data_IF_409169830549
#
_entry.id   IF_409169830549
#
_cell.length_a   1.000
_cell.length_b   1.000
_cell.length_c   1.000
_cell.angle_alpha   90.00
_cell.angle_beta   90.00
_cell.angle_gamma   90.00
#
_symmetry.space_group_name_H-M   'P 1'
#
loop_
_entity.id
_entity.type
_entity.pdbx_description
1 polymer ?
#
# COMPACT_ATOMS: atom_id res chain seq x y z
N UNK A 1 -22.93 59.86 -16.06
CA UNK A 1 -22.47 59.41 -15.08
C UNK A 1 -23.03 58.20 -14.29
N UNK A 2 -24.46 58.15 -13.92
CA UNK A 2 -25.13 56.80 -13.55
C UNK A 2 -24.62 55.11 -14.33
N UNK A 3 -24.48 55.52 -15.23
CA UNK A 3 -24.19 53.96 -15.99
C UNK A 3 -22.58 53.71 -15.84
N UNK A 4 -21.82 54.83 -15.40
CA UNK A 4 -20.36 54.35 -15.50
C UNK A 4 -20.34 53.91 -13.60
N UNK A 5 -20.94 54.16 -12.89
CA UNK A 5 -21.43 53.71 -11.66
C UNK A 5 -21.37 52.16 -11.23
N UNK A 6 -22.31 52.16 -12.43
CA UNK A 6 -23.53 50.86 -12.19
C UNK A 6 -22.31 49.49 -13.06
N UNK A 7 -21.62 50.02 -13.79
CA UNK A 7 -19.86 49.20 -14.67
C UNK A 7 -19.17 48.90 -13.42
N UNK A 8 -18.88 49.94 -13.07
CA UNK A 8 -17.73 49.59 -11.49
C UNK A 8 -18.12 49.07 -10.66
N UNK A 9 -19.60 48.98 -10.22
CA UNK A 9 -19.80 48.27 -9.27
C UNK A 9 -20.19 46.67 -9.44
N UNK A 10 -20.04 46.16 -10.64
CA UNK A 10 -20.08 44.97 -11.60
C UNK A 10 -18.98 44.68 -11.75
N UNK A 11 -18.41 45.25 -12.21
CA UNK A 11 -16.36 45.17 -12.08
C UNK A 11 -16.18 44.98 -11.12
N UNK A 12 -16.58 45.26 -9.89
CA UNK A 12 -15.80 45.46 -8.66
C UNK A 12 -16.41 44.22 -8.07
N UNK A 13 -17.69 43.65 -8.29
CA UNK A 13 -18.73 42.58 -7.92
C UNK A 13 -17.68 40.96 -8.35
N UNK A 14 -17.33 41.14 -9.33
CA UNK A 14 -17.02 40.22 -10.72
C UNK A 14 -15.10 39.98 -10.19
N UNK A 15 -14.90 40.73 -9.35
CA UNK A 15 -13.19 41.11 -8.89
C UNK A 15 -12.98 40.46 -7.40
N UNK A 16 -14.14 40.45 -6.94
CA UNK A 16 -14.80 40.13 -5.60
C UNK A 16 -14.81 38.58 -5.87
N UNK A 17 -15.61 38.29 -6.63
CA UNK A 17 -15.83 36.75 -6.94
C UNK A 17 -14.71 35.81 -7.58
N UNK A 18 -13.75 36.10 -8.48
CA UNK A 18 -12.56 35.98 -8.70
C UNK A 18 -11.30 36.24 -7.70
N UNK A 19 -11.57 36.60 -6.64
CA UNK A 19 -10.79 36.53 -6.18
C UNK A 19 -11.00 35.57 -4.80
N UNK A 20 -12.56 35.37 -4.24
CA UNK A 20 -13.05 34.83 -3.51
C UNK A 20 -12.87 32.84 -3.72
N UNK A 21 -12.64 32.49 -4.84
CA UNK A 21 -12.78 31.67 -5.56
C UNK A 21 -11.26 31.10 -6.00
N UNK A 22 -10.07 32.18 -6.25
CA UNK A 22 -8.44 32.04 -6.13
C UNK A 22 -8.19 31.61 -4.64
N UNK A 23 -9.07 31.99 -3.59
CA UNK A 23 -8.40 32.05 -2.25
C UNK A 23 -9.47 30.72 -1.47
N UNK A 24 -10.53 30.13 -1.92
CA UNK A 24 -10.59 28.18 -1.75
C UNK A 24 -9.52 27.28 -1.93
N UNK A 25 -9.36 26.95 -0.76
CA UNK A 25 -8.19 25.40 -0.66
C UNK A 25 -8.40 24.85 -2.08
N UNK A 26 -7.12 24.81 -2.71
CA UNK A 26 -7.30 23.63 -3.84
C UNK A 26 -7.73 21.89 -2.92
N UNK A 27 -8.94 21.54 -3.38
CA UNK A 27 -9.31 20.27 -3.25
C UNK A 27 -7.88 19.22 -2.94
N UNK A 28 -7.93 18.72 -2.05
CA UNK A 28 -7.32 17.68 -1.33
C UNK A 28 -7.26 16.60 -2.55
N UNK A 29 -6.49 16.03 -3.33
CA UNK A 29 -6.69 14.89 -4.26
C UNK A 29 -6.36 13.31 -3.41
N UNK A 30 -7.67 12.80 -3.24
CA UNK A 30 -7.72 11.51 -2.52
C UNK A 30 -7.20 10.48 -2.88
N UNK A 31 -6.94 10.24 -4.42
CA UNK A 31 -6.80 9.21 -5.35
C UNK A 31 -5.75 7.97 -5.01
N UNK A 32 -6.23 6.87 -4.62
CA UNK A 32 -5.07 6.04 -4.50
C UNK A 32 -4.07 5.13 -5.32
N UNK A 33 -2.87 5.95 -5.25
CA UNK A 33 -2.22 5.35 -6.27
C UNK A 33 -0.61 4.57 -5.89
N UNK A 34 -0.37 4.82 -4.50
CA UNK A 34 0.43 4.22 -3.60
C UNK A 34 2.15 4.36 -4.39
N UNK A 35 2.09 5.86 -4.99
CA UNK A 35 3.32 5.81 -5.80
C UNK A 35 4.50 6.36 -5.03
N UNK A 36 5.89 6.01 -4.80
CA UNK A 36 6.54 6.56 -3.95
C UNK A 36 7.59 7.89 -3.89
N UNK A 37 7.03 8.94 -5.28
CA UNK A 37 7.07 9.91 -5.67
C UNK A 37 5.67 10.86 -5.17
N UNK A 38 4.82 10.40 -4.80
CA UNK A 38 3.31 10.71 -5.31
C UNK A 38 3.14 11.57 -3.59
N UNK A 39 3.15 13.05 -3.43
CA UNK A 39 3.20 13.27 -1.91
C UNK A 39 1.28 13.30 -1.27
N UNK A 40 0.29 13.13 -2.50
CA UNK A 40 -1.16 13.09 -1.87
C UNK A 40 -1.38 11.87 -0.89
N UNK A 41 -2.26 12.06 -0.17
CA UNK A 41 -2.38 11.04 1.25
C UNK A 41 -2.02 9.70 1.03
N UNK A 42 -2.29 8.89 0.10
CA UNK A 42 -2.26 7.45 -0.52
C UNK A 42 -1.38 7.61 -1.37
N UNK A 43 -0.72 8.55 -1.62
CA UNK A 43 1.08 7.77 -2.26
C UNK A 43 1.80 7.56 -0.93
N UNK A 44 2.71 7.18 -1.87
CA UNK A 44 3.99 6.68 -0.69
C UNK A 44 5.01 6.58 -0.82
N UNK A 45 5.57 8.33 -0.66
CA UNK A 45 6.39 8.90 -0.26
C UNK A 45 6.99 9.08 0.85
N UNK A 46 6.69 9.22 2.05
CA UNK A 46 6.59 9.03 3.16
C UNK A 46 7.52 7.79 3.82
N UNK A 47 6.43 6.54 3.12
CA UNK A 47 7.03 5.27 3.75
C UNK A 47 8.46 4.84 2.69
N UNK A 48 8.16 5.44 1.15
CA UNK A 48 9.40 4.98 0.41
C UNK A 48 10.77 6.13 1.49
N UNK A 49 10.32 7.07 1.78
CA UNK A 49 11.45 8.13 2.32
C UNK A 49 12.38 7.62 3.86
N UNK A 50 11.18 6.84 4.62
CA UNK A 50 11.58 5.86 5.41
C UNK A 50 12.67 4.64 5.31
N UNK A 51 12.47 4.22 3.76
CA UNK A 51 13.60 2.92 3.81
C UNK A 51 14.68 3.13 4.07
N UNK A 52 15.59 3.86 4.03
CA UNK A 52 16.61 3.77 4.36
C UNK A 52 17.04 3.91 5.70
N UNK A 53 16.01 4.08 6.72
CA UNK A 53 16.36 3.96 8.20
C UNK A 53 15.89 2.77 8.51
N UNK A 54 14.56 2.28 7.89
CA UNK A 54 14.09 0.62 8.58
C UNK A 54 15.38 -0.38 7.98
N UNK A 55 15.85 0.20 6.64
CA UNK A 55 17.17 -1.13 6.01
C UNK A 55 18.86 -0.50 6.03
N UNK A 56 19.17 -0.07 7.59
CA UNK A 56 20.11 0.71 7.45
C UNK A 56 21.07 0.09 6.86
N UNK A 57 21.57 -1.33 6.56
CA UNK A 57 22.45 -2.30 6.01
C UNK A 57 22.42 -2.38 4.94
N UNK A 58 20.81 -2.14 4.02
CA UNK A 58 21.00 -2.46 2.79
C UNK A 58 21.01 -1.25 1.64
N UNK A 59 21.45 -1.54 0.82
CA UNK A 59 20.99 -0.74 -0.58
C UNK A 59 19.65 -1.24 -1.11
N UNK A 60 19.11 0.14 -1.37
CA UNK A 60 17.73 0.35 -1.69
C UNK A 60 18.08 0.73 -3.18
N UNK A 61 17.21 -0.15 -4.18
CA UNK A 61 17.60 -0.37 -5.33
C UNK A 61 15.85 -0.18 -6.01
N UNK A 62 15.76 1.22 -6.48
CA UNK A 62 14.54 1.51 -7.06
C UNK A 62 14.53 0.65 -8.60
N UNK A 63 13.51 0.11 -8.92
CA UNK A 63 13.14 -0.55 -10.42
C UNK A 63 12.30 0.65 -11.29
N UNK A 64 12.46 0.98 -12.22
CA UNK A 64 11.92 1.83 -13.22
C UNK A 64 11.74 1.02 -14.19
N UNK A 65 11.53 0.11 -14.26
CA UNK A 65 11.04 -1.18 -15.19
C UNK A 65 9.95 -2.25 -14.42
N UNK A 66 9.39 -2.87 -15.91
CA UNK A 66 8.45 -4.59 -15.65
C UNK A 66 9.05 -5.34 -14.70
N UNK A 67 8.18 -6.16 -13.97
CA UNK A 67 9.19 -6.76 -12.80
C UNK A 67 9.60 -8.34 -13.96
N UNK A 68 9.22 -8.72 -14.75
CA UNK A 68 10.38 -9.35 -15.46
C UNK A 68 11.35 -9.59 -15.59
N UNK A 69 11.41 -7.78 -16.07
CA UNK A 69 12.45 -7.42 -16.80
C UNK A 69 13.41 -7.29 -15.51
N UNK A 70 13.19 -6.97 -14.60
CA UNK A 70 13.80 -6.37 -12.98
C UNK A 70 14.34 -7.74 -12.69
N UNK A 71 13.92 -9.02 -13.21
CA UNK A 71 13.86 -9.75 -11.92
C UNK A 71 14.95 -10.85 -12.79
N UNK A 72 14.94 -11.07 -14.37
CA UNK A 72 14.92 -12.13 -15.17
C UNK A 72 16.54 -12.22 -15.42
N UNK A 73 17.25 -11.10 -15.38
CA UNK A 73 18.60 -11.02 -15.67
C UNK A 73 19.37 -10.93 -14.79
N UNK A 74 19.00 -10.75 -13.36
CA UNK A 74 19.83 -10.59 -12.31
C UNK A 74 19.87 -11.27 -11.47
N UNK A 75 21.06 -11.88 -10.41
CA UNK A 75 21.32 -12.81 -9.77
C UNK A 75 21.16 -12.52 -8.29
N UNK A 76 20.38 -12.10 -7.82
CA UNK A 76 20.12 -11.72 -6.59
C UNK A 76 19.80 -12.64 -5.21
N UNK A 77 20.56 -12.25 -4.48
CA UNK A 77 20.66 -13.44 -2.92
C UNK A 77 20.48 -12.52 -2.03
N UNK A 78 19.51 -13.27 -0.90
CA UNK A 78 19.61 -12.09 -0.01
C UNK A 78 18.85 -10.61 0.63
N UNK A 79 17.96 -10.54 -1.24
CA UNK A 79 17.18 -9.72 -1.91
C UNK A 79 15.72 -9.30 -0.69
N UNK A 80 15.13 -8.30 -0.68
CA UNK A 80 13.81 -8.32 -0.24
C UNK A 80 13.17 -7.23 -1.67
N UNK A 81 12.05 -7.65 -2.03
CA UNK A 81 11.52 -7.16 -3.55
C UNK A 81 10.11 -6.45 -2.38
N UNK A 82 9.58 -5.18 -2.78
CA UNK A 82 8.76 -4.55 -1.84
C UNK A 82 7.62 -4.32 -2.99
N UNK A 83 5.95 -4.50 -2.93
CA UNK A 83 5.56 -4.00 -3.83
C UNK A 83 4.28 -3.34 -3.48
N UNK A 84 3.96 -2.28 -3.01
CA UNK A 84 2.56 -2.09 -2.65
C UNK A 84 1.77 -1.32 -4.02
N UNK A 85 0.52 -1.87 -3.86
CA UNK A 85 -0.51 -1.55 -4.74
C UNK A 85 -1.70 -1.61 -4.63
N UNK A 86 -2.63 -0.63 -5.22
CA UNK A 86 -3.92 -0.91 -5.22
C UNK A 86 -4.54 -2.98 -5.65
N UNK A 87 -3.96 -3.09 -6.60
CA UNK A 87 -4.48 -4.30 -7.21
C UNK A 87 -2.79 -5.25 -7.55
N UNK A 88 -2.66 -6.37 -7.46
CA UNK A 88 -1.53 -7.26 -7.81
C UNK A 88 -2.09 -8.36 -8.73
N UNK A 89 -2.19 -7.98 -9.74
CA UNK A 89 -2.55 -8.86 -10.74
C UNK A 89 -1.09 -9.20 -12.00
N UNK A 90 0.18 -9.57 -11.39
CA UNK A 90 1.17 -10.24 -12.37
C UNK A 90 0.58 -11.13 -13.80
N UNK A 91 1.35 -11.05 -14.68
CA UNK A 91 1.05 -11.89 -15.94
C UNK A 91 1.92 -13.19 -15.50
N UNK A 92 1.65 -14.29 -16.08
CA UNK A 92 2.37 -15.51 -15.81
C UNK A 92 4.03 -15.63 -15.83
N UNK A 93 3.94 -14.31 -16.98
CA UNK A 93 5.50 -14.49 -17.32
C UNK A 93 6.21 -13.92 -16.05
N UNK A 94 5.63 -12.72 -15.47
CA UNK A 94 5.81 -12.02 -14.24
C UNK A 94 5.88 -12.75 -12.82
N UNK A 95 4.82 -13.42 -12.76
CA UNK A 95 4.85 -14.43 -11.45
C UNK A 95 5.81 -15.51 -11.56
N UNK A 96 5.98 -16.00 -12.77
CA UNK A 96 7.02 -16.68 -12.99
C UNK A 96 8.32 -16.60 -12.21
N UNK A 97 8.75 -15.34 -12.58
CA UNK A 97 10.22 -14.82 -12.42
C UNK A 97 9.96 -14.61 -11.08
N UNK A 98 8.75 -14.16 -10.44
CA UNK A 98 8.53 -13.56 -9.06
C UNK A 98 9.14 -15.31 -8.23
N UNK A 99 8.29 -15.31 -8.16
CA UNK A 99 8.22 -17.31 -7.92
C UNK A 99 9.74 -18.00 -7.71
N UNK A 100 10.19 -17.78 -8.96
CA UNK A 100 11.92 -18.10 -8.70
C UNK A 100 12.62 -17.01 -8.01
N UNK A 101 12.77 -15.70 -7.86
CA UNK A 101 13.33 -15.07 -7.28
C UNK A 101 13.02 -15.45 -6.01
N UNK A 102 11.97 -15.79 -5.36
CA UNK A 102 11.38 -16.27 -4.43
C UNK A 102 12.18 -17.53 -3.48
N UNK A 103 12.14 -18.59 -4.68
CA UNK A 103 12.92 -19.89 -4.02
C UNK A 103 14.53 -19.67 -4.43
N UNK A 104 14.84 -18.08 -4.59
CA UNK A 104 16.86 -18.24 -4.53
C UNK A 104 17.16 -17.39 -3.25
N UNK A 105 15.99 -18.11 -1.81
CA UNK A 105 16.58 -17.14 -0.71
C UNK A 105 16.24 -15.70 -0.78
N UNK A 106 15.48 -15.17 -1.69
CA UNK A 106 14.72 -13.81 -1.50
C UNK A 106 13.60 -14.05 -1.11
N UNK A 107 13.24 -12.14 -0.62
CA UNK A 107 11.85 -12.34 0.10
C UNK A 107 10.82 -11.05 -0.67
N UNK A 108 9.86 -11.88 -0.93
CA UNK A 108 8.62 -10.56 -1.63
C UNK A 108 7.62 -10.41 -0.66
N UNK A 109 7.85 -8.72 -0.73
CA UNK A 109 6.50 -8.48 0.47
C UNK A 109 5.45 -7.62 -1.05
N UNK A 110 4.14 -7.93 -0.74
CA UNK A 110 3.14 -7.28 -0.98
C UNK A 110 2.00 -7.37 -0.58
N UNK A 111 1.68 -5.46 -0.54
CA UNK A 111 0.59 -5.30 0.30
C UNK A 111 -0.35 -4.63 -0.96
N UNK A 112 -1.62 -5.74 -1.10
CA UNK A 112 -2.87 -5.16 -2.04
C UNK A 112 -4.26 -5.65 -1.56
N UNK A 113 -5.18 -4.89 -2.25
CA UNK A 113 -6.51 -5.45 -1.75
C UNK A 113 -6.55 -6.61 -2.77
N UNK A 114 -6.64 -6.66 -3.71
CA UNK A 114 -6.72 -7.68 -4.65
C UNK A 114 -5.53 -8.01 -5.44
N UNK A 115 -5.50 -9.36 -5.58
CA UNK A 115 -4.57 -10.59 -5.79
C UNK A 115 -4.99 -11.49 -7.06
N UNK A 116 -3.90 -11.35 -7.83
CA UNK A 116 -4.40 -12.44 -9.31
C UNK A 116 -4.63 -14.35 -8.17
N UNK A 117 -5.85 -14.32 -9.43
CA UNK A 117 -6.32 -15.77 -8.69
C UNK A 117 -5.09 -16.88 -8.98
N UNK A 118 -4.04 -16.66 -9.90
CA UNK A 118 -2.64 -17.31 -10.04
C UNK A 118 -2.00 -17.78 -8.93
N UNK A 119 -1.70 -16.44 -8.50
CA UNK A 119 -0.77 -16.50 -7.21
C UNK A 119 -1.63 -16.60 -6.44
N UNK A 120 -2.52 -16.93 -5.90
CA UNK A 120 -3.23 -17.48 -4.26
C UNK A 120 -3.79 -18.67 -4.57
N UNK A 121 -3.78 -19.63 -6.17
CA UNK A 121 -3.75 -20.88 -5.94
C UNK A 121 -2.50 -20.90 -5.70
N UNK A 122 -1.46 -20.67 -6.10
CA UNK A 122 -0.17 -21.36 -6.45
C UNK A 122 0.49 -21.39 -4.68
N UNK A 123 -0.36 -20.71 -3.70
CA UNK A 123 -0.04 -20.40 -2.60
C UNK A 123 -1.23 -21.23 -1.96
N UNK A 124 -1.77 -22.05 -2.40
CA UNK A 124 -2.76 -22.42 -1.50
C UNK A 124 -3.48 -21.35 -0.59
N UNK A 125 -3.86 -19.99 -0.69
CA UNK A 125 -4.31 -18.84 0.10
C UNK A 125 -5.98 -19.02 -0.73
N UNK A 126 -6.91 -18.58 0.16
CA UNK A 126 -8.33 -17.98 0.06
C UNK A 126 -8.66 -16.71 0.66
N UNK A 127 -8.48 -15.87 0.04
CA UNK A 127 -8.59 -13.83 0.21
C UNK A 127 -10.50 -13.78 0.55
N UNK A 128 -11.14 -13.49 1.75
CA UNK A 128 -12.10 -13.03 1.47
C UNK A 128 -12.69 -11.52 1.81
N UNK A 129 -13.62 -11.33 1.78
CA UNK A 129 -14.18 -9.93 2.00
C UNK A 129 -14.94 -9.59 3.06
N UNK A 130 -14.87 -8.82 3.87
CA UNK A 130 -16.00 -8.39 5.01
C UNK A 130 -16.24 -6.90 5.02
N UNK A 131 -17.90 -6.79 4.58
CA UNK A 131 -18.41 -5.28 4.34
C UNK A 131 -18.47 -5.10 6.06
N UNK A 132 -18.71 -5.50 7.03
CA UNK A 132 -18.75 -5.36 8.28
C UNK A 132 -17.41 -4.77 9.12
N UNK A 133 -16.97 -3.36 8.67
CA UNK A 133 -15.81 -2.73 8.64
C UNK A 133 -16.61 -1.36 8.92
N UNK A 134 -15.72 -0.94 10.38
CA UNK A 134 -16.26 0.31 11.08
C UNK A 134 -15.42 1.40 10.09
N UNK A 135 -15.57 2.47 10.62
CA UNK A 135 -15.02 3.85 10.28
C UNK A 135 -13.67 4.06 10.48
N UNK A 136 -13.08 3.28 11.70
CA UNK A 136 -12.12 3.09 12.50
C UNK A 136 -11.48 1.66 12.44
N UNK A 137 -10.19 1.49 12.25
CA UNK A 137 -9.45 -0.33 12.29
C UNK A 137 -8.59 0.20 13.27
N UNK A 138 -8.59 -1.17 14.25
CA UNK A 138 -7.19 -1.48 15.32
C UNK A 138 -6.38 -2.29 14.30
N UNK A 139 -4.95 -2.79 14.19
CA UNK A 139 -4.42 -3.77 13.91
C UNK A 139 -3.42 -4.46 14.70
N UNK A 140 -3.67 -5.52 15.12
CA UNK A 140 -2.66 -6.61 15.91
C UNK A 140 -1.77 -6.69 15.23
N UNK A 141 -0.38 -6.30 15.19
CA UNK A 141 1.02 -6.97 14.80
C UNK A 141 1.44 -8.26 15.60
N UNK A 142 2.06 -8.96 15.07
CA UNK A 142 2.05 -10.63 16.23
C UNK A 142 3.63 -10.51 15.52
N UNK A 143 4.52 -9.30 16.05
CA UNK A 143 6.42 -9.92 16.57
C UNK A 143 6.37 -11.08 17.04
N UNK A 144 8.05 -11.69 16.46
CA UNK A 144 8.41 -12.55 16.83
C UNK A 144 9.04 -12.15 18.67
N UNK A 145 9.19 -10.68 18.80
CA UNK A 145 9.49 -10.59 20.42
C UNK A 145 7.74 -9.67 21.10
N UNK A 146 6.31 -9.50 20.40
CA UNK A 146 5.20 -9.40 21.38
C UNK A 146 4.45 -9.19 20.39
N UNK A 147 3.19 -8.72 20.67
CA UNK A 147 2.57 -7.90 19.70
C UNK A 147 2.00 -6.35 20.26
N UNK A 148 2.18 -5.90 18.84
CA UNK A 148 2.09 -3.92 19.02
C UNK A 148 0.70 -3.49 18.39
N UNK A 149 -0.13 -2.90 18.74
CA UNK A 149 -1.28 -2.79 18.40
C UNK A 149 -1.12 -1.52 17.84
N UNK A 150 -1.45 -1.23 16.34
CA UNK A 150 -1.42 0.06 15.47
C UNK A 150 -3.17 0.55 15.01
N UNK A 151 -3.16 1.56 15.65
CA UNK A 151 -4.67 2.51 15.22
C UNK A 151 -4.40 2.97 13.95
N UNK A 152 -5.39 2.81 13.13
CA UNK A 152 -5.39 3.61 12.08
C UNK A 152 -6.64 4.49 11.37
N UNK A 153 -6.96 5.51 11.93
CA UNK A 153 -8.10 6.38 11.87
C UNK A 153 -9.06 6.13 10.36
N UNK A 154 -8.26 5.60 9.69
CA UNK A 154 -9.08 4.86 8.07
C UNK A 154 -9.43 3.54 7.99
N UNK A 155 -10.38 3.20 7.14
CA UNK A 155 -11.27 2.16 7.31
C UNK A 155 -10.48 1.10 5.87
N UNK A 156 -9.61 0.16 6.06
CA UNK A 156 -9.32 -0.37 5.30
C UNK A 156 -11.11 -1.22 4.39
N UNK A 157 -10.83 -1.58 3.25
CA UNK A 157 -11.71 -2.38 2.31
C UNK A 157 -12.17 -3.59 3.64
N UNK A 158 -11.45 -4.52 4.03
CA UNK A 158 -12.15 -5.94 5.55
C UNK A 158 -11.35 -7.03 4.53
N UNK A 159 -10.50 -6.99 3.33
CA UNK A 159 -10.05 -7.94 3.08
C UNK A 159 -9.17 -8.86 3.60
N UNK A 160 -9.41 -10.02 4.03
CA UNK A 160 -8.49 -11.13 4.46
C UNK A 160 -8.21 -12.41 4.65
N UNK A 161 -7.59 -13.33 5.10
CA UNK A 161 -7.48 -14.57 4.91
C UNK A 161 -8.00 -15.33 5.27
N UNK A 162 -9.10 -16.53 4.27
CA UNK A 162 -10.12 -17.20 4.63
C UNK A 162 -9.67 -18.48 4.78
N UNK A 163 -8.65 -18.36 4.08
CA UNK A 163 -7.86 -19.97 4.02
C UNK A 163 -6.47 -19.95 3.81
N UNK A 164 -6.18 -20.74 4.42
CA UNK A 164 -4.10 -20.92 4.29
C UNK A 164 -3.60 -22.15 4.56
N UNK A 165 -2.74 -22.79 4.14
CA UNK A 165 -1.86 -23.61 4.77
C UNK A 165 -1.38 -23.10 6.01
N UNK A 166 -1.45 -23.85 6.60
CA UNK A 166 -0.66 -23.85 8.40
C UNK A 166 0.56 -23.90 8.39
N UNK A 167 1.48 -25.37 7.70
CA UNK A 167 2.35 -25.77 7.82
C UNK A 167 3.40 -24.94 6.86
N UNK A 168 3.15 -23.69 5.87
CA UNK A 168 3.32 -22.87 5.55
C UNK A 168 3.68 -21.67 6.00
N UNK A 169 2.42 -21.00 6.06
CA UNK A 169 2.16 -19.89 6.37
C UNK A 169 2.24 -19.65 8.64
N UNK A 170 2.67 -18.25 8.33
CA UNK A 170 2.78 -17.98 9.40
C UNK A 170 1.64 -16.39 10.01
N UNK A 171 0.68 -15.92 10.33
CA UNK A 171 -0.11 -15.11 10.63
C UNK A 171 1.20 -14.16 11.60
N UNK A 172 1.02 -12.38 10.72
CA UNK A 172 1.47 -12.22 11.32
C UNK A 172 0.88 -10.58 11.28
N UNK A 173 -0.29 -10.61 11.11
CA UNK A 173 -1.09 -9.76 11.34
C UNK A 173 -2.56 -10.09 11.70
N UNK A 174 -3.43 -9.45 12.63
CA UNK A 174 -4.87 -9.87 12.56
C UNK A 174 -5.71 -8.20 12.78
N UNK A 175 -6.68 -8.13 12.29
CA UNK A 175 -7.33 -7.06 12.39
C UNK A 175 -8.55 -7.22 14.08
N UNK A 176 -9.04 -6.25 14.42
CA UNK A 176 -9.61 -6.13 15.53
C UNK A 176 -10.60 -6.84 15.69
N UNK A 177 -11.35 -7.41 14.37
CA UNK A 177 -12.19 -8.33 14.43
C UNK A 177 -11.65 -10.20 14.17
N UNK A 178 -10.66 -10.21 14.31
CA UNK A 178 -9.82 -11.27 15.00
C UNK A 178 -9.25 -12.17 13.26
N UNK A 179 -9.73 -11.21 11.91
CA UNK A 179 -9.53 -12.19 10.81
C UNK A 179 -7.61 -11.76 10.36
N UNK A 180 -7.27 -12.85 10.11
CA UNK A 180 -5.75 -11.95 9.65
C UNK A 180 -5.93 -11.55 8.63
N UNK A 181 -4.86 -10.29 8.18
CA UNK A 181 -4.47 -9.37 7.40
C UNK A 181 -3.30 -9.80 6.60
N UNK A 182 -2.11 -9.92 7.77
CA UNK A 182 -1.06 -10.18 6.95
C UNK A 182 -0.60 -11.32 7.74
N UNK A 183 0.42 -11.78 6.20
CA UNK A 183 0.93 -13.01 6.47
C UNK A 183 1.95 -13.29 6.07
N UNK A 184 2.99 -14.15 6.20
CA UNK A 184 4.52 -14.93 5.59
C UNK A 184 4.27 -16.34 5.04
N UNK A 185 4.11 -16.52 4.34
CA UNK A 185 4.09 -17.92 3.01
C UNK A 185 5.59 -18.31 3.17
N UNK A 186 6.15 -19.08 3.26
CA UNK A 186 7.09 -20.32 2.95
C UNK A 186 7.03 -20.25 1.49
N UNK A 187 8.03 -20.51 0.57
CA UNK A 187 8.45 -20.46 -1.33
C UNK A 187 10.01 -20.79 -1.21
N UNK A 188 10.27 -21.93 -1.62
CA UNK A 188 11.19 -22.73 -1.76
C UNK A 188 12.01 -22.52 -0.58
N UNK A 189 13.04 -21.67 -0.72
CA UNK A 189 14.19 -21.17 0.33
C UNK A 189 13.83 -20.11 0.40
N UNK A 190 12.97 -19.01 0.41
CA UNK A 190 12.75 -17.97 0.92
C UNK A 190 11.27 -17.10 1.07
N UNK A 191 10.73 -16.33 1.48
CA UNK A 191 9.27 -16.32 1.67
C UNK A 191 8.82 -15.02 1.12
N UNK A 192 7.63 -14.93 1.19
CA UNK A 192 6.03 -14.28 0.33
C UNK A 192 5.71 -13.64 1.98
N UNK A 193 5.69 -12.59 1.83
CA UNK A 193 4.90 -11.80 3.05
C UNK A 193 3.58 -11.42 2.12
N UNK A 194 2.60 -11.34 2.56
CA UNK A 194 1.02 -10.75 1.99
C UNK A 194 0.05 -10.22 2.85
N UNK A 195 0.13 -8.82 2.78
CA UNK A 195 -0.83 -7.84 3.35
C UNK A 195 -2.10 -7.53 2.62
N UNK A 196 -2.98 -7.55 3.00
CA UNK A 196 -4.47 -7.51 2.67
C UNK A 196 -5.14 -5.80 2.37
N UNK A 197 -4.17 -4.61 3.22
CA UNK A 197 -4.53 -3.51 3.43
C UNK A 197 -3.21 -2.38 3.25
N UNK A 198 -2.97 -2.20 1.92
CA UNK A 198 -2.05 -1.53 0.96
C UNK A 198 -1.78 0.16 1.91
N UNK A 199 -3.62 0.59 2.18
CA UNK A 199 -3.56 2.09 3.18
C UNK A 199 -2.76 2.25 3.89
N UNK A 200 -2.13 0.87 5.16
CA UNK A 200 -1.56 1.03 5.74
C UNK A 200 0.34 1.57 5.31
N UNK A 201 0.37 1.70 4.05
CA UNK A 201 1.10 1.77 3.49
C UNK A 201 1.43 3.10 2.84
N UNK A 202 0.74 3.90 3.13
CA UNK A 202 0.17 5.84 2.30
C UNK A 202 1.10 6.72 3.26
N UNK A 203 0.97 7.93 2.77
CA UNK A 203 1.84 8.96 3.60
C UNK A 203 1.07 9.15 5.15
N UNK A 204 -0.85 9.11 4.46
CA UNK A 204 -1.51 9.34 5.35
C UNK A 204 -1.53 8.40 6.63
N UNK A 205 -1.18 7.22 6.37
CA UNK A 205 -1.09 6.29 7.81
C UNK A 205 0.34 6.84 8.46
N UNK A 206 1.26 6.79 7.38
CA UNK A 206 2.93 7.42 7.88
C UNK A 206 2.03 8.94 9.13
N UNK A 207 1.61 9.21 9.04
CA UNK A 207 1.63 10.96 9.41
C UNK A 207 0.65 10.70 10.88
N UNK A 208 -0.35 10.13 10.51
CA UNK A 208 -1.37 9.56 11.37
C UNK A 208 -0.98 8.84 12.79
N UNK A 209 -0.04 7.98 12.44
CA UNK A 209 0.54 7.15 13.43
C UNK A 209 1.73 7.35 14.11
N UNK A 210 2.22 8.43 13.44
CA UNK A 210 3.37 9.80 14.75
C UNK A 210 2.87 10.90 15.63
N UNK A 211 1.30 11.03 15.05
CA UNK A 211 0.93 11.93 16.25
C UNK A 211 -0.16 10.87 17.39
#
# INVERSE_FOLDING_TARGET
>A
MKNLKFYIMIFFSLVILILFELSQPKEIDWTENYTKSSKIPYGGYIVHSLLPEIFKNGKIIESETELYRTLRNKNYRNTNLIIINNTFQPDKYDLKELLKFTEKSNNVFIAANIFSKELTDTLNIKISYSFLNDSTSTYKLNYVTGCEEIKINKRPYGYYFEKYDTANTQILGISKDGKANFISHKFGKGKIFIHTDPIVFTNYTAVDTIN
#
